data_IF_876886262046
#
_entry.id   IF_876886262046
#
_cell.length_a   1.000
_cell.length_b   1.000
_cell.length_c   1.000
_cell.angle_alpha   90.00
_cell.angle_beta   90.00
_cell.angle_gamma   90.00
#
_symmetry.space_group_name_H-M   'P 1'
#
loop_
_entity.id
_entity.type
_entity.pdbx_description
1 polymer ?
#
# COMPACT_ATOMS: atom_id res chain seq x y z
N UNK A 1 -5.59 -44.78 -38.43
CA UNK A 1 -5.19 -44.36 -37.20
C UNK A 1 -5.91 -42.65 -37.17
N UNK A 2 -6.50 -42.00 -36.54
CA UNK A 2 -7.67 -40.58 -36.55
C UNK A 2 -6.91 -40.21 -35.50
N UNK A 3 -6.32 -38.64 -35.38
CA UNK A 3 -5.60 -38.45 -33.87
C UNK A 3 -7.12 -37.06 -33.54
N UNK A 4 -7.66 -37.77 -32.25
CA UNK A 4 -8.55 -36.63 -31.94
C UNK A 4 -7.62 -35.38 -31.14
N UNK A 5 -7.70 -34.80 -31.69
CA UNK A 5 -7.75 -33.16 -30.95
C UNK A 5 -8.43 -33.05 -29.84
N UNK A 6 -7.90 -32.41 -28.87
CA UNK A 6 -8.59 -32.04 -28.10
C UNK A 6 -9.11 -30.50 -27.75
N UNK A 7 -10.25 -30.21 -28.30
CA UNK A 7 -10.32 -28.55 -28.04
C UNK A 7 -10.20 -28.24 -26.18
N UNK A 8 -9.34 -27.73 -26.18
CA UNK A 8 -9.59 -26.82 -24.43
C UNK A 8 -10.35 -25.55 -24.73
N UNK A 9 -11.23 -25.65 -23.61
CA UNK A 9 -12.79 -24.75 -23.68
C UNK A 9 -11.92 -23.95 -21.96
N UNK A 10 -11.32 -23.08 -22.60
CA UNK A 10 -11.07 -22.02 -21.63
C UNK A 10 -12.53 -21.17 -21.50
N UNK A 11 -12.53 -21.59 -19.88
CA UNK A 11 -14.31 -20.61 -19.34
C UNK A 11 -13.75 -19.68 -19.22
N UNK A 12 -14.71 -19.10 -19.80
CA UNK A 12 -15.46 -17.00 -19.48
C UNK A 12 -15.32 -16.70 -17.77
N UNK A 13 -15.18 -17.99 -17.10
CA UNK A 13 -15.77 -17.39 -15.59
C UNK A 13 -13.80 -16.98 -14.71
N UNK A 14 -12.80 -17.53 -15.47
CA UNK A 14 -11.69 -16.94 -14.64
C UNK A 14 -11.14 -15.87 -14.76
N UNK A 15 -11.33 -15.03 -16.46
CA UNK A 15 -11.09 -13.75 -16.26
C UNK A 15 -11.92 -12.74 -14.59
N UNK A 16 -12.91 -13.87 -14.41
CA UNK A 16 -13.90 -12.50 -13.64
C UNK A 16 -12.80 -12.25 -12.34
N UNK A 17 -13.01 -14.20 -12.05
CA UNK A 17 -12.03 -13.65 -10.26
C UNK A 17 -10.78 -13.90 -10.48
N UNK A 18 -9.93 -12.89 -11.87
CA UNK A 18 -8.49 -12.94 -11.69
C UNK A 18 -8.38 -11.22 -11.63
N UNK A 19 -9.66 -10.58 -12.00
CA UNK A 19 -9.85 -9.21 -12.44
C UNK A 19 -9.99 -8.55 -10.75
N UNK A 20 -10.78 -9.69 -10.06
CA UNK A 20 -10.92 -9.40 -8.87
C UNK A 20 -10.29 -9.21 -7.63
N UNK A 21 -9.23 -10.38 -7.72
CA UNK A 21 -8.26 -10.29 -6.70
C UNK A 21 -7.34 -9.42 -6.79
N UNK A 22 -7.39 -9.10 -8.04
CA UNK A 22 -6.07 -7.76 -8.54
C UNK A 22 -6.49 -6.88 -7.65
N UNK A 23 -8.06 -5.70 -7.93
CA UNK A 23 -8.56 -4.66 -7.16
C UNK A 23 -7.57 -4.54 -5.71
N UNK A 24 -8.04 -5.69 -4.48
CA UNK A 24 -6.89 -5.86 -3.59
C UNK A 24 -5.75 -5.44 -3.06
N UNK A 25 -4.89 -5.53 -4.07
CA UNK A 25 -3.54 -4.89 -3.59
C UNK A 25 -3.26 -3.69 -4.25
N UNK A 26 -4.19 -3.00 -4.67
CA UNK A 26 -4.11 -1.76 -5.23
C UNK A 26 -4.31 -1.01 -4.04
N UNK A 27 -5.46 -1.69 -3.25
CA UNK A 27 -6.20 -0.59 -2.26
C UNK A 27 -5.24 -1.01 -0.50
N UNK A 28 -4.80 -2.03 -0.76
CA UNK A 28 -3.67 -1.95 0.41
C UNK A 28 -2.70 -0.99 0.31
N UNK A 29 -2.14 -0.26 -1.09
CA UNK A 29 -1.46 0.69 -1.09
C UNK A 29 -2.26 2.16 -1.39
N UNK A 30 -3.30 2.20 -1.83
CA UNK A 30 -4.55 3.38 -1.26
C UNK A 30 -4.55 3.95 -0.38
N UNK A 31 -4.90 2.32 0.67
CA UNK A 31 -5.36 2.78 2.28
C UNK A 31 -4.31 2.76 2.92
N UNK A 32 -3.30 2.89 2.53
CA UNK A 32 -1.77 3.12 3.99
C UNK A 32 -2.59 4.81 3.75
N UNK A 33 -2.43 5.29 2.60
CA UNK A 33 -2.92 6.91 2.80
C UNK A 33 -4.45 6.82 2.96
N UNK A 34 -5.54 6.56 3.35
CA UNK A 34 -6.54 6.67 3.53
C UNK A 34 -6.89 6.86 4.90
N UNK A 35 -6.04 5.78 5.79
CA UNK A 35 -6.26 6.08 6.47
C UNK A 35 -5.36 7.43 8.06
N UNK A 36 -4.81 8.14 6.98
CA UNK A 36 -4.22 9.50 7.82
C UNK A 36 -4.82 10.01 7.79
N UNK A 37 -6.71 10.25 7.81
CA UNK A 37 -7.16 11.22 7.58
C UNK A 37 -8.34 10.74 8.88
N UNK A 38 -8.77 9.66 9.45
CA UNK A 38 -9.51 8.69 10.64
C UNK A 38 -8.41 9.44 11.70
N UNK A 39 -7.16 9.33 11.75
CA UNK A 39 -6.57 9.67 12.98
C UNK A 39 -5.83 11.13 13.36
N UNK A 40 -6.40 12.14 12.09
CA UNK A 40 -6.40 13.45 12.19
C UNK A 40 -7.27 14.29 12.69
N UNK A 41 -8.17 13.67 12.46
CA UNK A 41 -9.82 14.27 12.41
C UNK A 41 -10.22 13.44 13.38
N UNK A 42 -10.07 12.11 14.52
CA UNK A 42 -10.41 11.79 15.83
C UNK A 42 -9.58 12.73 16.66
N UNK A 43 -8.42 13.41 16.60
CA UNK A 43 -7.75 14.21 17.79
C UNK A 43 -7.92 15.49 17.85
N UNK A 44 -8.42 15.60 16.41
CA UNK A 44 -8.54 17.53 16.55
C UNK A 44 -9.73 17.81 16.61
N UNK A 45 -11.00 16.81 16.45
CA UNK A 45 -12.49 17.32 16.42
C UNK A 45 -12.62 16.35 17.66
N UNK A 46 -13.01 16.40 18.91
CA UNK A 46 -13.61 15.77 19.89
C UNK A 46 -14.95 15.44 19.62
N UNK A 47 -15.45 14.88 18.73
CA UNK A 47 -16.80 14.69 18.12
C UNK A 47 -17.24 13.60 18.99
N UNK A 48 -18.02 13.47 20.10
CA UNK A 48 -18.55 12.56 20.73
C UNK A 48 -19.53 11.19 20.27
N UNK A 49 -19.49 10.45 19.94
CA UNK A 49 -19.99 9.62 19.31
C UNK A 49 -21.64 9.57 19.69
N UNK A 50 -21.79 10.23 20.90
CA UNK A 50 -23.42 10.16 21.55
C UNK A 50 -24.00 11.37 20.41
N UNK A 51 -23.37 12.06 19.07
CA UNK A 51 -24.47 13.22 19.01
C UNK A 51 -24.55 12.74 17.58
N UNK A 52 -24.19 11.30 17.09
CA UNK A 52 -24.51 10.77 15.50
C UNK A 52 -25.87 9.99 15.76
N UNK A 53 -26.04 9.45 17.09
CA UNK A 53 -27.21 8.59 17.17
C UNK A 53 -28.46 8.87 17.77
N UNK A 54 -28.55 10.16 18.67
CA UNK A 54 -30.11 10.78 18.61
C UNK A 54 -30.64 11.66 17.64
N UNK A 55 -31.42 10.85 16.76
CA UNK A 55 -32.17 11.36 16.31
C UNK A 55 -33.60 10.39 15.73
N UNK A 56 -34.57 10.70 17.12
CA UNK A 56 -35.47 10.61 16.68
C UNK A 56 -36.43 11.01 16.10
N UNK A 57 -37.61 9.93 15.57
CA UNK A 57 -38.19 9.35 14.96
C UNK A 57 -39.84 10.51 14.10
N UNK A 58 -39.56 11.15 13.53
CA UNK A 58 -40.92 12.28 13.28
C UNK A 58 -41.38 12.08 12.17
N UNK A 59 -42.29 12.11 12.07
CA UNK A 59 -43.15 11.80 10.73
C UNK A 59 -43.56 12.63 9.96
N UNK A 60 -43.36 12.59 8.02
CA UNK A 60 -44.20 13.07 7.22
C UNK A 60 -44.08 14.64 7.06
N UNK A 61 -43.40 14.76 5.60
CA UNK A 61 -44.36 15.92 4.71
C UNK A 61 -43.51 16.04 3.69
N UNK A 62 -43.92 15.55 2.88
CA UNK A 62 -43.47 16.09 0.95
C UNK A 62 -42.94 17.58 0.91
N UNK A 63 -41.81 18.06 0.17
CA UNK A 63 -41.15 19.33 0.15
C UNK A 63 -39.48 18.74 -1.22
N UNK A 64 -40.22 19.67 -1.90
CA UNK A 64 -39.24 19.97 -2.91
C UNK A 64 -37.50 19.30 -3.16
N UNK A 65 -37.21 18.96 -3.68
CA UNK A 65 -35.55 19.06 -4.04
C UNK A 65 -34.97 19.68 -4.77
N UNK A 66 -34.97 20.32 -3.45
CA UNK A 66 -33.59 21.42 -4.26
C UNK A 66 -32.39 21.25 -3.66
N UNK A 67 -31.45 20.90 -4.53
CA UNK A 67 -30.35 20.15 -4.99
C UNK A 67 -29.17 21.23 -3.79
N UNK A 68 -29.14 21.42 -2.40
CA UNK A 68 -28.44 22.19 -1.80
C UNK A 68 -27.10 21.89 -2.41
N UNK A 69 -26.03 22.22 -3.30
CA UNK A 69 -24.54 22.57 -3.52
C UNK A 69 -24.25 22.40 -1.90
N UNK A 70 -23.48 21.07 -1.67
CA UNK A 70 -22.83 20.45 -0.30
C UNK A 70 -21.80 21.80 -0.22
N UNK A 71 -21.72 22.83 -0.20
CA UNK A 71 -20.10 23.51 0.27
C UNK A 71 -19.52 22.66 1.14
N UNK A 72 -18.79 21.31 0.42
CA UNK A 72 -17.38 20.58 1.20
C UNK A 72 -16.54 21.82 1.74
N UNK A 73 -16.22 21.53 2.88
CA UNK A 73 -15.40 22.60 3.37
C UNK A 73 -13.92 21.65 2.91
N UNK A 74 -13.30 22.63 2.57
CA UNK A 74 -11.80 21.91 2.08
C UNK A 74 -11.02 20.85 3.37
N UNK A 75 -10.52 19.95 2.91
CA UNK A 75 -10.25 18.88 4.26
C UNK A 75 -8.84 19.51 4.52
N UNK A 76 -9.05 20.29 5.52
CA UNK A 76 -7.34 20.84 6.07
C UNK A 76 -6.13 19.42 5.93
N UNK A 77 -4.66 19.65 5.13
CA UNK A 77 -4.19 18.46 5.59
C UNK A 77 -3.22 18.83 6.79
N UNK A 78 -2.96 18.23 7.60
CA UNK A 78 -2.29 18.56 8.56
C UNK A 78 -1.78 17.02 9.58
N UNK A 79 -0.81 17.36 10.04
CA UNK A 79 -0.42 16.31 11.50
C UNK A 79 0.98 15.26 10.11
N UNK A 80 1.20 14.13 11.13
CA UNK A 80 2.43 12.81 10.89
C UNK A 80 1.74 11.83 11.51
N UNK A 81 1.89 10.99 10.25
CA UNK A 81 1.23 9.63 10.34
C UNK A 81 2.58 9.20 9.79
N UNK A 82 2.57 7.51 10.71
CA UNK A 82 3.38 6.32 9.98
C UNK A 82 2.62 4.92 9.67
N UNK A 83 2.85 4.68 8.95
CA UNK A 83 2.76 3.37 8.07
C UNK A 83 3.18 2.99 8.04
N UNK A 84 3.22 1.16 7.81
CA UNK A 84 3.88 0.14 7.94
C UNK A 84 3.89 -0.63 6.47
N UNK A 85 4.36 -0.82 5.67
CA UNK A 85 4.42 -1.36 4.56
C UNK A 85 5.21 -2.34 3.82
N UNK A 86 4.93 -3.90 3.45
CA UNK A 86 5.68 -5.12 3.88
C UNK A 86 5.00 -6.47 2.61
N UNK A 87 6.01 -6.74 1.95
CA UNK A 87 5.61 -7.77 0.78
C UNK A 87 7.05 -9.16 1.40
N UNK A 88 5.81 -10.24 1.55
CA UNK A 88 6.61 -11.42 1.84
C UNK A 88 6.55 -12.25 0.34
N UNK A 89 7.17 -13.54 0.84
CA UNK A 89 7.18 -14.77 -0.26
C UNK A 89 5.04 -15.03 0.21
N UNK A 90 4.81 -16.13 -1.04
CA UNK A 90 3.56 -16.70 -0.37
C UNK A 90 2.81 -17.67 0.91
N UNK A 91 4.32 -18.25 1.25
CA UNK A 91 4.79 -19.17 2.44
C UNK A 91 4.75 -18.61 3.60
N UNK A 92 5.27 -17.39 3.49
CA UNK A 92 6.06 -16.70 4.48
C UNK A 92 7.55 -16.98 4.97
N UNK A 93 7.86 -17.70 3.79
CA UNK A 93 9.16 -17.79 3.79
C UNK A 93 10.71 -16.63 3.78
N UNK A 94 10.29 -15.95 3.26
CA UNK A 94 10.91 -14.86 3.11
C UNK A 94 10.09 -13.52 2.90
N UNK A 95 11.21 -11.87 3.45
CA UNK A 95 10.35 -10.97 3.16
C UNK A 95 11.31 -10.05 2.16
N UNK A 96 10.23 -10.00 1.45
CA UNK A 96 11.06 -9.32 0.43
C UNK A 96 11.42 -7.61 0.41
N UNK A 97 10.47 -6.71 0.93
CA UNK A 97 10.71 -5.61 1.82
C UNK A 97 9.81 -4.84 2.72
N UNK A 98 10.19 -4.18 3.48
CA UNK A 98 9.67 -3.61 4.71
C UNK A 98 10.11 -2.58 4.76
N UNK A 99 8.62 -1.41 5.26
CA UNK A 99 8.98 0.09 4.95
C UNK A 99 8.12 0.69 5.48
N UNK A 100 8.55 1.81 6.69
CA UNK A 100 7.72 2.96 7.04
C UNK A 100 7.79 4.12 6.09
N UNK A 101 6.04 4.52 6.21
CA UNK A 101 5.78 5.57 5.24
C UNK A 101 5.36 6.54 6.03
N UNK A 102 6.41 7.75 6.66
CA UNK A 102 6.26 8.57 6.95
C UNK A 102 4.63 9.51 6.18
N UNK A 103 3.87 10.06 6.34
CA UNK A 103 2.71 10.77 6.03
C UNK A 103 3.19 12.55 6.35
N UNK A 104 3.42 13.29 6.09
CA UNK A 104 4.02 14.45 6.75
C UNK A 104 2.71 15.91 5.83
N UNK A 105 1.61 15.72 6.55
CA UNK A 105 0.91 16.22 5.86
C UNK A 105 0.84 17.63 5.98
N UNK A 106 1.73 18.18 6.76
CA UNK A 106 2.16 19.55 7.12
C UNK A 106 2.78 20.54 5.85
N UNK A 107 3.60 18.95 5.21
CA UNK A 107 4.68 19.53 4.17
C UNK A 107 3.83 19.16 3.23
N UNK A 108 2.94 18.41 3.19
CA UNK A 108 2.34 17.49 1.93
C UNK A 108 3.29 16.50 0.96
N UNK A 109 4.17 15.66 1.89
CA UNK A 109 4.99 15.26 1.54
C UNK A 109 5.08 13.80 2.40
N UNK A 110 5.56 12.54 1.22
CA UNK A 110 5.62 11.00 1.80
C UNK A 110 7.18 10.94 1.62
N UNK A 111 7.35 10.30 3.07
CA UNK A 111 8.80 9.75 3.04
C UNK A 111 8.89 8.21 3.58
N UNK A 112 9.89 7.79 2.65
CA UNK A 112 9.87 6.02 2.66
C UNK A 112 11.32 5.93 3.45
N UNK A 113 10.79 5.16 4.85
CA UNK A 113 12.08 5.01 5.54
C UNK A 113 12.08 2.82 5.13
N UNK A 114 13.05 2.33 4.21
CA UNK A 114 13.41 1.27 4.01
C UNK A 114 13.75 0.73 5.52
N UNK A 115 13.27 -0.41 6.10
CA UNK A 115 14.09 -0.75 6.56
C UNK A 115 14.81 -2.57 6.72
N UNK A 116 15.63 -3.21 6.90
CA UNK A 116 16.54 -4.33 6.30
C UNK A 116 15.35 -5.38 6.73
N UNK A 117 14.79 -6.14 5.40
CA UNK A 117 13.06 -7.35 5.54
C UNK A 117 13.96 -8.69 5.94
N UNK A 118 15.72 -8.89 6.44
CA UNK A 118 15.88 -9.56 7.17
C UNK A 118 16.37 -9.37 8.47
N UNK A 119 16.19 -7.82 8.99
CA UNK A 119 16.48 -7.53 9.89
C UNK A 119 15.77 -8.38 11.41
N UNK A 120 15.96 -7.75 12.81
CA UNK A 120 15.77 -8.92 13.77
C UNK A 120 14.81 -7.51 14.92
N UNK A 121 13.72 -8.15 15.63
CA UNK A 121 13.16 -7.05 16.57
C UNK A 121 13.89 -7.09 17.68
N UNK A 122 13.73 -6.15 18.64
CA UNK A 122 14.29 -6.35 19.54
C UNK A 122 14.41 -7.31 20.70
N UNK A 123 13.64 -8.61 20.75
CA UNK A 123 14.11 -9.73 21.37
C UNK A 123 14.53 -10.97 20.43
N UNK A 124 15.46 -10.41 19.42
CA UNK A 124 16.54 -10.92 17.99
C UNK A 124 15.68 -12.29 17.42
N UNK A 125 14.20 -12.11 17.45
CA UNK A 125 13.39 -12.50 16.06
C UNK A 125 13.00 -12.12 15.36
N UNK A 126 13.36 -12.70 13.72
CA UNK A 126 13.53 -12.10 12.82
C UNK A 126 12.21 -11.80 12.31
N UNK A 127 12.00 -10.66 11.30
CA UNK A 127 11.00 -10.15 11.14
C UNK A 127 9.84 -11.20 10.40
N UNK A 128 10.27 -11.74 9.50
CA UNK A 128 9.91 -13.01 8.75
C UNK A 128 9.27 -13.78 9.78
N UNK A 129 10.25 -14.34 10.60
CA UNK A 129 9.62 -15.45 11.71
C UNK A 129 8.77 -14.72 12.76
N UNK A 130 8.58 -13.79 13.01
CA UNK A 130 7.39 -12.85 13.70
C UNK A 130 5.81 -12.68 12.68
N UNK A 131 6.32 -12.85 11.68
CA UNK A 131 5.00 -12.95 10.79
C UNK A 131 4.85 -13.82 10.85
N UNK A 132 5.42 -15.11 10.62
CA UNK A 132 4.72 -16.66 10.46
C UNK A 132 4.24 -16.97 11.38
N UNK A 133 4.54 -16.69 12.65
CA UNK A 133 4.04 -17.24 13.76
C UNK A 133 3.28 -16.52 15.04
N UNK A 134 3.11 -15.35 14.57
CA UNK A 134 2.24 -14.30 15.57
C UNK A 134 1.24 -13.24 14.04
N UNK A 135 1.59 -13.47 13.08
CA UNK A 135 1.18 -12.35 11.84
C UNK A 135 1.49 -11.07 12.02
N UNK A 136 0.71 -10.54 11.15
CA UNK A 136 1.17 -9.15 11.03
C UNK A 136 0.83 -7.85 12.01
N UNK A 137 0.20 -8.14 12.59
CA UNK A 137 -0.20 -7.32 13.97
C UNK A 137 1.01 -6.84 15.01
N UNK A 138 1.73 -8.61 15.40
CA UNK A 138 2.78 -8.64 16.01
C UNK A 138 4.00 -8.44 15.65
N UNK A 139 4.33 -8.17 13.91
CA UNK A 139 5.18 -7.55 13.20
C UNK A 139 5.62 -6.10 13.38
N UNK A 140 4.12 -5.90 13.28
CA UNK A 140 4.29 -4.02 13.40
C UNK A 140 4.27 -3.53 14.72
N UNK A 141 4.05 -3.81 15.65
CA UNK A 141 4.29 -4.00 17.39
C UNK A 141 5.77 -4.46 17.71
N UNK A 142 6.30 -5.52 16.60
CA UNK A 142 7.85 -5.47 16.83
C UNK A 142 8.88 -4.73 16.06
N UNK A 143 8.00 -3.65 14.92
CA UNK A 143 8.80 -2.91 14.29
C UNK A 143 9.03 -1.18 15.01
N UNK A 144 7.75 -1.38 15.76
CA UNK A 144 6.96 0.06 16.05
C UNK A 144 8.40 -0.08 17.08
N UNK A 145 8.41 -0.91 18.35
CA UNK A 145 9.31 -0.60 19.54
C UNK A 145 10.92 -0.57 19.27
N UNK A 146 11.01 -1.25 18.21
CA UNK A 146 12.51 -1.36 17.63
C UNK A 146 13.07 0.18 17.06
N UNK A 147 12.34 0.70 16.19
CA UNK A 147 11.86 1.64 15.57
C UNK A 147 11.51 2.94 16.70
N UNK A 148 11.67 2.89 17.63
CA UNK A 148 10.92 3.97 18.63
C UNK A 148 9.64 4.76 17.95
N UNK A 149 8.95 4.30 17.37
CA UNK A 149 7.64 5.11 16.82
C UNK A 149 6.34 4.50 17.32
N UNK A 150 5.52 5.22 16.69
CA UNK A 150 3.82 5.19 16.48
C UNK A 150 4.07 4.61 15.59
N UNK A 151 3.29 3.47 14.69
CA UNK A 151 2.62 2.88 13.52
C UNK A 151 1.01 2.85 13.73
N UNK A 152 0.50 3.70 12.85
CA UNK A 152 -0.97 3.76 13.20
C UNK A 152 -1.48 2.43 12.33
N UNK A 153 -1.32 2.02 11.46
CA UNK A 153 -1.30 1.28 10.36
C UNK A 153 -0.60 0.43 9.57
N UNK A 154 -1.24 -0.29 9.03
CA UNK A 154 -0.46 -1.16 8.34
C UNK A 154 -1.31 -1.70 7.40
N UNK A 155 -0.22 -2.23 6.15
CA UNK A 155 -0.59 -2.89 4.49
C UNK A 155 0.60 -4.03 4.19
N UNK A 156 0.29 -5.16 4.28
CA UNK A 156 1.10 -6.48 3.85
C UNK A 156 0.60 -6.99 2.79
N UNK A 157 0.96 -8.17 1.83
CA UNK A 157 1.27 -8.04 0.90
C UNK A 157 1.69 -9.60 0.65
N UNK A 158 1.44 -10.54 -0.08
CA UNK A 158 2.10 -11.56 -0.84
C UNK A 158 3.21 -11.19 -1.75
N UNK A 159 4.03 -11.58 -2.32
CA UNK A 159 4.33 -12.02 -3.51
C UNK A 159 3.42 -11.80 -4.63
N UNK A 160 2.39 -12.71 -5.16
CA UNK A 160 1.49 -13.21 -6.00
C UNK A 160 0.51 -11.58 -5.60
N UNK A 161 -0.29 -11.61 -4.67
CA UNK A 161 -0.99 -10.30 -4.34
C UNK A 161 -0.26 -9.13 -4.85
N UNK A 162 1.09 -8.69 -4.83
CA UNK A 162 1.74 -7.61 -4.85
C UNK A 162 1.93 -7.71 -6.38
N UNK A 163 1.87 -8.93 -6.88
CA UNK A 163 2.60 -8.38 -8.50
C UNK A 163 1.11 -8.39 -9.19
N UNK A 164 0.36 -8.94 -9.28
CA UNK A 164 -1.18 -8.81 -9.59
C UNK A 164 -1.65 -7.16 -9.35
N UNK A 165 -1.48 -6.70 -8.30
CA UNK A 165 -1.90 -5.32 -8.11
C UNK A 165 -0.98 -4.76 -8.59
N UNK A 166 0.50 -4.81 -9.06
CA UNK A 166 1.10 -3.97 -9.68
C UNK A 166 0.61 -3.87 -11.57
N UNK A 167 0.34 -4.60 -12.02
CA UNK A 167 0.18 -5.56 -13.22
C UNK A 167 -1.14 -4.73 -13.44
N UNK A 168 -2.13 -4.40 -13.01
CA UNK A 168 -3.36 -3.99 -13.00
C UNK A 168 -3.10 -2.68 -12.98
N UNK A 169 -2.18 -1.66 -12.22
CA UNK A 169 -1.61 -0.14 -12.67
C UNK A 169 -0.47 -0.29 -14.04
N UNK A 170 -1.23 -1.34 -14.86
CA UNK A 170 -0.63 -1.31 -16.32
C UNK A 170 1.61 -1.24 -15.71
N UNK A 171 1.71 -1.44 -14.41
CA UNK A 171 2.89 -1.84 -14.10
C UNK A 171 3.73 -0.30 -13.82
N UNK A 172 4.78 -0.65 -12.71
CA UNK A 172 5.62 0.81 -12.41
C UNK A 172 6.17 1.31 -13.70
N UNK A 173 5.82 2.46 -14.17
CA UNK A 173 6.82 3.25 -14.60
C UNK A 173 8.04 4.18 -13.85
N UNK A 174 9.22 3.98 -14.57
CA UNK A 174 10.79 3.80 -13.68
C UNK A 174 11.66 3.87 -14.66
N UNK A 175 12.85 5.08 -14.42
CA UNK A 175 13.97 4.78 -14.71
C UNK A 175 15.08 4.10 -14.27
N UNK A 176 15.33 2.72 -14.82
CA UNK A 176 16.67 2.05 -14.15
C UNK A 176 17.66 3.13 -14.90
N UNK A 177 18.48 3.25 -14.07
CA UNK A 177 20.02 3.88 -14.39
C UNK A 177 20.87 3.07 -14.88
N UNK A 178 21.05 1.75 -14.76
CA UNK A 178 21.83 0.75 -15.14
C UNK A 178 21.46 -0.31 -15.96
N UNK A 179 21.87 -1.13 -16.68
CA UNK A 179 21.28 -2.66 -17.14
C UNK A 179 22.06 -3.35 -15.62
N UNK A 180 20.76 -3.90 -15.58
CA UNK A 180 20.78 -5.41 -14.73
C UNK A 180 20.71 -6.37 -15.56
N UNK A 181 21.14 -7.34 -14.97
CA UNK A 181 21.37 -9.08 -15.37
C UNK A 181 21.63 -10.07 -14.48
N UNK A 182 20.79 -10.56 -13.11
CA UNK A 182 21.11 -11.37 -12.23
C UNK A 182 20.40 -12.76 -12.55
N UNK A 183 21.00 -13.49 -12.12
CA UNK A 183 20.43 -15.00 -12.25
C UNK A 183 20.71 -15.42 -11.68
N UNK A 184 19.73 -16.58 -10.88
CA UNK A 184 19.78 -17.32 -9.41
C UNK A 184 19.39 -18.83 -10.39
N UNK A 185 19.31 -19.67 -9.05
CA UNK A 185 18.52 -21.29 -9.72
C UNK A 185 17.01 -20.70 -9.89
N UNK A 186 16.68 -19.91 -9.06
CA UNK A 186 15.61 -19.48 -8.97
C UNK A 186 14.06 -18.90 -10.06
N UNK A 187 15.30 -17.32 -9.92
CA UNK A 187 14.83 -16.41 -10.97
C UNK A 187 15.93 -15.79 -11.97
N UNK A 188 15.46 -15.39 -12.42
CA UNK A 188 16.42 -14.36 -13.41
C UNK A 188 15.53 -13.09 -13.75
N UNK A 189 16.52 -11.86 -13.62
CA UNK A 189 16.07 -10.73 -13.75
C UNK A 189 16.41 -9.76 -14.80
N UNK A 190 16.52 -9.43 -15.72
CA UNK A 190 17.15 -8.61 -16.69
C UNK A 190 15.95 -7.10 -16.94
N UNK A 191 16.64 -6.09 -16.55
CA UNK A 191 16.23 -4.52 -17.04
C UNK A 191 17.12 -4.17 -17.64
N UNK A 192 16.40 -3.07 -18.45
CA UNK A 192 17.17 -2.53 -19.56
C UNK A 192 17.73 -0.87 -18.70
N UNK A 193 18.56 -0.11 -19.44
CA UNK A 193 19.23 1.39 -18.52
C UNK A 193 17.84 1.88 -19.20
N UNK A 194 17.25 3.36 -18.44
CA UNK A 194 16.09 3.81 -19.19
C UNK A 194 14.84 3.85 -18.74
N UNK A 195 13.97 4.65 -19.19
CA UNK A 195 12.51 4.38 -18.71
C UNK A 195 12.18 3.06 -19.54
N UNK A 196 11.33 2.54 -19.06
CA UNK A 196 10.68 1.30 -18.64
C UNK A 196 9.48 0.85 -18.25
N UNK A 197 8.61 0.14 -18.15
CA UNK A 197 7.42 -0.41 -17.39
C UNK A 197 7.63 -1.53 -17.04
N UNK A 198 7.83 -1.70 -15.49
CA UNK A 198 8.24 -2.90 -14.65
C UNK A 198 7.06 -3.42 -14.23
N UNK A 199 6.49 -4.51 -14.92
CA UNK A 199 5.86 -5.78 -14.07
C UNK A 199 5.85 -6.42 -12.63
N UNK A 200 4.74 -6.67 -12.25
CA UNK A 200 4.65 -7.26 -11.14
C UNK A 200 5.87 -8.26 -10.51
N UNK A 201 5.81 -9.43 -11.48
CA UNK A 201 6.82 -10.23 -11.18
C UNK A 201 8.44 -9.72 -11.39
N UNK A 202 8.53 -8.68 -11.74
CA UNK A 202 9.88 -8.40 -12.28
C UNK A 202 10.20 -7.59 -11.58
N UNK A 203 9.09 -6.62 -10.79
CA UNK A 203 9.31 -5.83 -9.56
C UNK A 203 9.56 -6.51 -8.18
N UNK A 204 8.78 -7.59 -8.25
CA UNK A 204 9.35 -8.46 -7.14
C UNK A 204 10.67 -8.99 -7.15
N UNK A 205 10.62 -9.78 -8.06
CA UNK A 205 12.15 -9.95 -8.64
C UNK A 205 13.43 -8.77 -8.35
N UNK A 206 12.75 -7.07 -8.49
CA UNK A 206 14.38 -6.18 -8.29
C UNK A 206 13.76 -6.32 -7.27
N UNK A 207 13.14 -6.14 -6.03
CA UNK A 207 13.00 -6.33 -4.65
C UNK A 207 14.04 -7.23 -3.89
N UNK A 208 13.80 -8.40 -4.53
CA UNK A 208 14.71 -9.53 -4.31
C UNK A 208 16.16 -9.37 -4.28
N UNK A 209 16.37 -8.51 -5.81
CA UNK A 209 17.74 -8.28 -6.35
C UNK A 209 18.08 -7.47 -5.25
N UNK A 210 17.72 -6.46 -4.46
CA UNK A 210 18.46 -5.85 -4.38
C UNK A 210 18.43 -5.81 -2.64
N UNK A 211 17.58 -6.88 -2.27
CA UNK A 211 17.91 -7.22 -0.76
C UNK A 211 19.75 -8.06 -1.12
N UNK A 212 20.52 -8.24 -1.51
CA UNK A 212 21.36 -9.02 -1.87
C UNK A 212 22.83 -7.91 -1.96
N UNK A 213 22.74 -6.86 -2.18
CA UNK A 213 23.21 -5.30 -2.57
C UNK A 213 23.17 -4.43 -0.93
N UNK A 214 22.56 -4.83 -0.07
CA UNK A 214 22.98 -4.11 1.22
C UNK A 214 22.00 -2.81 1.37
N UNK A 215 23.25 -1.91 1.80
CA UNK A 215 22.73 -0.66 2.25
C UNK A 215 22.00 0.12 1.24
N UNK A 216 22.92 -0.18 -0.56
CA UNK A 216 22.54 0.16 -1.32
C UNK A 216 21.31 -0.36 -2.11
N UNK A 217 20.80 -1.84 -2.01
CA UNK A 217 19.59 -2.06 -2.28
C UNK A 217 18.10 -2.07 -1.68
N UNK A 218 18.78 -1.30 -0.18
CA UNK A 218 17.78 -0.95 0.81
C UNK A 218 17.12 0.85 -0.08
N UNK A 219 17.88 1.25 0.02
CA UNK A 219 18.11 2.64 -0.86
C UNK A 219 17.15 2.84 -2.36
N UNK A 220 17.44 1.71 -3.16
CA UNK A 220 17.44 1.13 -4.43
C UNK A 220 15.63 0.93 -4.38
N UNK A 221 15.02 -0.26 -2.95
CA UNK A 221 14.06 -0.30 -2.79
C UNK A 221 12.96 1.17 -1.75
N UNK A 222 13.61 1.87 -1.70
CA UNK A 222 13.09 2.82 -0.86
C UNK A 222 12.61 3.94 -2.00
N UNK A 223 13.38 4.10 -3.29
CA UNK A 223 12.84 4.75 -4.41
C UNK A 223 12.47 4.25 -4.98
N UNK A 224 12.04 2.82 -5.14
CA UNK A 224 10.95 1.98 -5.80
C UNK A 224 9.68 2.05 -5.25
N UNK A 225 9.73 2.51 -4.14
CA UNK A 225 8.13 2.31 -3.44
C UNK A 225 8.02 3.93 -3.44
N UNK A 226 8.88 5.49 -3.52
CA UNK A 226 8.37 6.57 -3.43
C UNK A 226 8.03 6.16 -5.14
N UNK A 227 8.73 5.74 -6.01
CA UNK A 227 8.03 6.20 -7.40
C UNK A 227 6.72 5.48 -7.57
N UNK A 228 6.17 4.06 -7.04
CA UNK A 228 5.13 3.56 -6.62
C UNK A 228 3.91 4.75 -5.92
N UNK A 229 4.51 5.30 -4.89
CA UNK A 229 3.75 6.70 -4.19
C UNK A 229 3.39 7.56 -5.08
N UNK A 230 4.06 7.76 -6.02
CA UNK A 230 4.15 9.38 -6.98
C UNK A 230 3.41 8.90 -8.26
N UNK A 231 3.16 7.40 -8.54
CA UNK A 231 2.48 7.23 -9.95
C UNK A 231 1.39 6.56 -9.61
N UNK A 232 1.18 6.17 -8.66
CA UNK A 232 -0.25 5.27 -8.38
C UNK A 232 -0.98 6.26 -7.40
N UNK A 233 -0.99 7.36 -6.47
CA UNK A 233 -1.36 8.40 -6.22
C UNK A 233 -1.77 9.90 -6.61
N UNK A 234 -2.87 9.39 -7.34
CA UNK A 234 -3.20 10.34 -8.32
C UNK A 234 -4.57 10.43 -8.66
N UNK A 235 -5.30 11.65 -8.56
CA UNK A 235 -6.68 11.95 -8.68
C UNK A 235 -7.30 10.97 -9.46
N UNK A 236 -7.20 10.56 -10.74
CA UNK A 236 -7.98 9.44 -11.61
C UNK A 236 -7.66 8.31 -10.22
N UNK A 237 -6.52 7.84 -9.87
CA UNK A 237 -6.92 6.69 -9.34
C UNK A 237 -7.24 6.82 -7.90
N UNK A 238 -7.67 7.82 -7.72
CA UNK A 238 -8.23 8.01 -6.11
C UNK A 238 -9.87 8.50 -6.11
N UNK A 239 -10.49 8.60 -7.48
CA UNK A 239 -11.84 8.51 -7.43
C UNK A 239 -12.86 7.11 -7.73
N UNK A 240 -11.83 6.40 -7.98
CA UNK A 240 -12.34 5.17 -7.84
C UNK A 240 -12.22 4.27 -6.90
N UNK A 241 -11.30 4.82 -6.04
CA UNK A 241 -10.97 3.89 -4.82
C UNK A 241 -11.94 3.28 -3.93
N UNK A 242 -13.01 3.87 -3.44
CA UNK A 242 -13.62 3.24 -2.40
C UNK A 242 -14.69 1.92 -2.99
N UNK A 243 -14.73 2.24 -4.27
CA UNK A 243 -15.75 1.29 -4.87
C UNK A 243 -15.17 -0.03 -4.99
N UNK A 244 -13.50 -0.08 -4.89
CA UNK A 244 -12.30 -0.89 -5.66
C UNK A 244 -11.93 -1.87 -3.96
N UNK A 245 -12.06 -0.78 -2.87
CA UNK A 245 -11.89 -1.72 -1.59
C UNK A 245 -12.76 -2.30 -1.12
N UNK A 246 -14.06 -1.92 -1.37
CA UNK A 246 -15.43 -2.68 -0.77
C UNK A 246 -15.42 -4.23 -1.55
N UNK A 247 -15.32 -4.30 -2.80
CA UNK A 247 -14.95 -5.49 -3.43
C UNK A 247 -14.01 -6.23 -2.60
N UNK A 248 -12.61 -5.69 -2.31
CA UNK A 248 -11.43 -6.21 -2.23
C UNK A 248 -11.33 -7.02 -0.72
N UNK A 249 -11.88 -6.34 0.34
CA UNK A 249 -11.95 -6.90 1.55
C UNK A 249 -13.19 -7.87 2.09
N UNK A 250 -13.50 -8.69 0.53
CA UNK A 250 -14.95 -9.66 0.58
C UNK A 250 -13.81 -11.25 0.28
N UNK A 251 -12.53 -10.30 -0.36
CA UNK A 251 -11.64 -11.58 -1.03
C UNK A 251 -10.48 -11.83 -1.26
N UNK A 252 -9.79 -11.47 -0.03
CA UNK A 252 -8.19 -11.06 -0.26
C UNK A 252 -7.96 -12.02 1.44
N UNK A 253 -6.92 -12.83 1.36
CA UNK A 253 -5.80 -12.56 2.72
C UNK A 253 -4.63 -11.61 2.76
N UNK A 254 -5.82 -10.23 2.41
CA UNK A 254 -5.11 -8.77 2.94
C UNK A 254 -4.89 -9.22 4.65
N UNK A 255 -2.96 -8.90 4.46
CA UNK A 255 -2.90 -8.24 5.76
C UNK A 255 -2.89 -6.71 6.51
N UNK A 256 -4.13 -6.32 6.08
CA UNK A 256 -4.68 -5.04 6.71
C UNK A 256 -4.88 -4.82 7.72
N UNK A 257 -4.62 -4.12 8.86
CA UNK A 257 -5.74 -3.29 9.64
C UNK A 257 -6.89 -2.54 9.65
N UNK A 258 -6.70 -1.67 8.30
CA UNK A 258 -7.65 -0.86 7.97
C UNK A 258 -9.19 -1.26 7.34
N UNK A 259 -10.04 -0.72 8.21
CA UNK A 259 -11.32 -1.11 7.71
C UNK A 259 -11.85 -0.42 6.68
N UNK A 260 -13.22 -0.74 6.41
CA UNK A 260 -13.89 -0.19 4.81
C UNK A 260 -14.34 1.28 5.10
N UNK A 261 -14.73 1.45 6.33
CA UNK A 261 -15.26 3.33 6.65
C UNK A 261 -13.79 4.02 6.99
N UNK A 262 -12.60 3.42 7.57
CA UNK A 262 -11.51 4.47 7.48
C UNK A 262 -10.92 4.42 6.54
N UNK A 263 -11.24 3.73 5.35
CA UNK A 263 -11.02 3.66 3.73
C UNK A 263 -11.41 4.74 3.20
N UNK A 264 -12.66 5.05 3.59
CA UNK A 264 -13.83 5.98 2.94
C UNK A 264 -13.55 6.95 3.48
N UNK A 265 -13.53 7.48 4.70
CA UNK A 265 -13.42 8.79 5.88
C UNK A 265 -12.13 9.48 4.66
N UNK A 266 -10.75 8.43 4.73
CA UNK A 266 -9.79 8.83 4.57
C UNK A 266 -9.51 9.13 3.11
N UNK A 267 -10.36 8.81 2.09
CA UNK A 267 -10.50 9.22 0.86
C UNK A 267 -10.60 10.71 0.71
N UNK A 268 -11.06 11.34 1.69
CA UNK A 268 -11.47 12.96 1.12
C UNK A 268 -9.63 13.61 1.27
N UNK A 269 -8.90 13.11 2.13
CA UNK A 269 -7.83 13.78 2.65
C UNK A 269 -6.69 13.19 1.44
N UNK A 270 -6.84 12.38 0.96
CA UNK A 270 -6.20 11.48 -0.03
C UNK A 270 -6.50 12.04 -1.10
N UNK A 271 -7.76 12.74 -1.67
CA UNK A 271 -8.31 13.81 -2.60
C UNK A 271 -7.51 15.02 -2.45
N UNK A 272 -7.54 15.75 -1.61
CA UNK A 272 -7.25 17.25 -0.77
C UNK A 272 -5.36 16.64 -1.26
N UNK A 273 -4.78 15.23 -0.86
CA UNK A 273 -3.14 15.58 -1.18
C UNK A 273 -2.95 15.57 -2.23
N UNK A 274 -3.55 14.82 -3.04
CA UNK A 274 -4.01 14.78 -4.69
C UNK A 274 -3.64 15.95 -5.35
N UNK A 275 -4.57 16.59 -4.52
CA UNK A 275 -5.19 18.30 -5.42
C UNK A 275 -4.27 19.39 -4.61
N UNK A 276 -3.35 18.68 -3.82
CA UNK A 276 -2.43 20.31 -3.23
C UNK A 276 -1.52 20.80 -4.36
N UNK A 277 -1.41 22.09 -4.37
CA UNK A 277 -0.78 22.58 -4.70
C UNK A 277 0.84 22.53 -4.22
N UNK A 278 1.05 22.07 -2.84
CA UNK A 278 1.96 22.46 -2.19
C UNK A 278 2.55 20.62 -2.36
N UNK A 279 2.27 19.86 -3.01
CA UNK A 279 2.29 18.34 -3.25
C UNK A 279 4.14 18.30 -3.12
N UNK A 280 4.30 17.33 -2.61
CA UNK A 280 6.11 17.48 -3.02
C UNK A 280 6.18 15.80 -3.67
N UNK A 281 6.94 15.31 -4.32
CA UNK A 281 7.51 14.47 -4.64
C UNK A 281 7.96 12.99 -3.27
N UNK A 282 7.59 12.05 -3.12
CA UNK A 282 8.06 11.07 -2.41
C UNK A 282 9.42 10.96 -2.49
N UNK A 283 9.95 10.80 -1.06
CA UNK A 283 11.51 11.43 -0.71
C UNK A 283 11.67 10.15 0.16
N UNK A 284 13.43 9.15 0.33
CA UNK A 284 13.63 8.42 1.36
C UNK A 284 14.47 8.90 2.38
N UNK A 285 14.34 8.65 3.63
CA UNK A 285 14.48 9.05 4.58
C UNK A 285 15.56 7.77 5.05
N UNK A 286 16.90 8.08 5.41
CA UNK A 286 17.56 6.72 5.55
C UNK A 286 18.11 6.74 6.91
N UNK A 287 17.56 6.29 8.21
CA UNK A 287 18.58 6.18 9.45
C UNK A 287 19.50 5.93 10.00
N UNK A 288 20.74 6.38 9.83
CA UNK A 288 21.91 5.44 10.56
C UNK A 288 21.45 4.03 11.46
N UNK A 289 20.54 4.03 12.07
CA UNK A 289 20.17 2.51 12.58
C UNK A 289 19.86 1.70 11.77
N UNK A 290 19.21 2.03 10.56
CA UNK A 290 18.61 1.25 9.54
C UNK A 290 19.32 0.21 9.05
N UNK A 291 20.85 0.30 9.33
CA UNK A 291 22.27 0.13 8.39
C UNK A 291 22.75 -1.00 9.28
N UNK A 292 23.39 -0.80 10.62
CA UNK A 292 23.64 -1.81 11.38
C UNK A 292 22.90 -3.05 12.05
N UNK A 293 21.89 -3.18 11.38
CA UNK A 293 20.61 -4.58 12.28
C UNK A 293 20.09 -5.38 11.60
#
# INVERSE_FOLDING_TARGET
MAFRGHKFKTSKQDKKSDLLRFFAAFLAFALVFGSISAVVIFRHNQISLKSIFSKETTTSDSEETTTEEQNITPTELSGKTNFLIFCSADDYSEMYFLHIIEADMDNCILKVRPLNPDGKSADGKSYVQILKESGAGRLVSAVAQKENIEIAKYAGSTAETFALAINYMDGLPYNVNERIEYRTDEYTLILTQGNQTIKGETLIKYFRYCKTLGTEGMRTQGKLVCAMLDSFINPKNVENGSIIYQKLLSKLNSNSDISFFEAAEAMATVKAYCNSENRQPSTIIISDTSIDS
#
